data_IF_498832842934
#
_entry.id   IF_498832842934
#
_cell.length_a   1.000
_cell.length_b   1.000
_cell.length_c   1.000
_cell.angle_alpha   90.00
_cell.angle_beta   90.00
_cell.angle_gamma   90.00
#
_symmetry.space_group_name_H-M   'P 1'
#
loop_
_entity.id
_entity.type
_entity.pdbx_description
1 polymer ?
#
# COMPACT_ATOMS: atom_id res chain seq x y z
N UNK A 1 -10.38 -3.40 12.48
CA UNK A 1 -9.59 -3.28 11.05
C UNK A 1 -10.35 -4.25 10.06
N UNK A 2 -11.00 -3.86 9.24
CA UNK A 2 -11.21 -4.35 8.24
C UNK A 2 -10.07 -5.15 6.96
N UNK A 3 -8.97 -4.66 7.00
CA UNK A 3 -7.19 -5.69 6.77
C UNK A 3 -6.24 -4.92 7.82
N UNK A 4 -4.90 -5.48 7.47
CA UNK A 4 -4.25 -5.21 8.37
C UNK A 4 -2.63 -4.79 7.52
N UNK A 5 -1.70 -4.40 7.96
CA UNK A 5 -1.46 -3.27 6.84
C UNK A 5 -0.28 -4.60 6.38
N UNK A 6 -0.10 -5.61 7.37
CA UNK A 6 1.13 -6.61 7.49
C UNK A 6 2.38 -6.03 8.20
N UNK A 7 2.93 -7.78 8.52
CA UNK A 7 4.14 -8.03 9.14
C UNK A 7 4.63 -7.88 10.47
N UNK A 8 3.46 -6.99 11.45
CA UNK A 8 3.22 -6.99 12.68
C UNK A 8 2.08 -6.98 13.39
N UNK A 9 1.86 -8.64 13.69
CA UNK A 9 0.44 -9.35 14.35
C UNK A 9 0.80 -10.04 15.62
N UNK A 10 -0.23 -10.34 16.74
CA UNK A 10 -0.01 -11.00 17.30
C UNK A 10 -1.10 -12.04 16.86
N UNK A 11 -0.51 -13.26 17.05
CA UNK A 11 -2.19 -14.30 16.70
C UNK A 11 -1.49 -15.46 17.40
N UNK A 12 -2.83 -15.90 18.25
CA UNK A 12 -2.26 -17.40 18.70
C UNK A 12 -2.12 -18.76 17.93
N UNK A 13 -1.03 -19.61 18.01
CA UNK A 13 -0.36 -20.55 17.42
C UNK A 13 -1.13 -21.32 16.94
N UNK A 14 -2.45 -21.93 17.54
CA UNK A 14 -3.46 -23.28 17.44
C UNK A 14 -4.12 -22.93 16.14
N UNK A 15 -4.72 -21.45 16.69
CA UNK A 15 -5.39 -20.27 15.79
C UNK A 15 -4.85 -20.34 14.54
N UNK A 16 -3.63 -19.97 14.53
CA UNK A 16 -2.67 -20.10 13.22
C UNK A 16 -2.74 -21.11 12.12
N UNK A 17 -2.51 -22.25 12.98
CA UNK A 17 -2.60 -23.92 11.82
C UNK A 17 -4.03 -24.02 11.69
N UNK A 18 -4.81 -23.52 12.59
CA UNK A 18 -6.14 -24.01 12.54
C UNK A 18 -6.61 -23.40 11.04
N UNK A 19 -7.04 -22.16 10.97
CA UNK A 19 -6.99 -21.21 10.03
C UNK A 19 -6.20 -21.01 8.37
N UNK A 20 -5.25 -22.29 8.54
CA UNK A 20 -4.81 -22.36 7.19
C UNK A 20 -2.69 -21.99 7.20
N UNK A 21 -2.60 -21.45 7.72
CA UNK A 21 -0.81 -20.58 8.09
C UNK A 21 -0.92 -19.72 6.97
N UNK A 22 0.04 -19.41 6.45
CA UNK A 22 0.19 -18.41 5.04
C UNK A 22 0.12 -19.50 4.15
N UNK A 23 -0.60 -18.09 2.92
CA UNK A 23 -0.64 -19.60 1.32
C UNK A 23 0.95 -19.67 1.05
N UNK A 24 1.21 -20.85 1.00
CA UNK A 24 2.35 -21.39 0.47
C UNK A 24 2.70 -21.22 -0.93
N UNK A 25 1.85 -21.24 -1.99
CA UNK A 25 1.64 -20.50 -3.12
C UNK A 25 2.07 -19.48 -3.33
N UNK A 26 2.09 -17.92 -2.74
CA UNK A 26 2.79 -16.78 -2.59
C UNK A 26 4.24 -16.76 -2.86
N UNK A 27 4.45 -15.64 -3.56
CA UNK A 27 5.70 -15.71 -3.99
C UNK A 27 6.52 -14.30 -3.42
N UNK A 28 7.65 -14.31 -3.17
CA UNK A 28 8.51 -13.10 -2.49
C UNK A 28 7.65 -12.35 -1.43
N UNK A 29 6.62 -11.26 -1.85
CA UNK A 29 5.96 -10.14 -1.35
C UNK A 29 4.67 -9.60 -1.95
N UNK A 30 3.76 -9.43 -0.78
CA UNK A 30 2.94 -9.02 -1.15
C UNK A 30 1.15 -9.59 -1.29
N UNK A 31 0.43 -9.27 -0.67
CA UNK A 31 -1.16 -9.68 -1.20
C UNK A 31 -1.11 -10.74 0.55
N UNK A 32 -0.04 -11.04 1.01
CA UNK A 32 -0.26 -12.29 2.29
C UNK A 32 -0.83 -11.26 3.47
N UNK A 33 -0.99 -9.90 3.92
CA UNK A 33 -1.57 -9.47 4.26
C UNK A 33 -3.58 -8.84 4.34
N UNK A 34 -3.72 -9.04 3.10
CA UNK A 34 -5.00 -9.30 2.54
C UNK A 34 -5.56 -10.44 2.58
N UNK A 35 -4.76 -11.27 2.11
CA UNK A 35 -5.16 -12.80 2.37
C UNK A 35 -5.74 -13.04 3.89
N UNK A 36 -4.68 -12.83 4.69
CA UNK A 36 -4.70 -12.85 6.03
C UNK A 36 -6.08 -12.67 6.21
N UNK A 37 -6.09 -11.51 5.93
CA UNK A 37 -7.42 -10.02 7.04
C UNK A 37 -8.97 -11.14 6.25
N UNK A 38 -8.78 -11.57 4.97
CA UNK A 38 -9.79 -11.72 4.73
C UNK A 38 -10.63 -13.20 5.00
N UNK A 39 -9.56 -14.00 5.01
CA UNK A 39 -9.71 -15.40 5.72
C UNK A 39 -9.85 -15.18 7.17
N UNK A 40 -9.60 -14.61 8.00
CA UNK A 40 -9.39 -14.32 9.50
C UNK A 40 -11.60 -14.08 9.78
N UNK A 41 -11.33 -12.94 8.82
CA UNK A 41 -13.03 -12.60 8.79
C UNK A 41 -13.93 -13.58 8.50
N UNK A 42 -14.22 -14.00 7.72
CA UNK A 42 -14.64 -14.82 6.61
C UNK A 42 -14.69 -16.42 7.07
N UNK A 43 -14.01 -16.51 8.01
CA UNK A 43 -13.78 -17.90 8.62
C UNK A 43 -13.92 -18.03 10.51
N UNK A 44 -14.40 -17.01 10.68
CA UNK A 44 -14.46 -17.01 11.92
C UNK A 44 -14.11 -16.13 13.37
N UNK A 45 -12.73 -15.47 12.38
CA UNK A 45 -11.79 -14.94 13.27
C UNK A 45 -12.53 -13.42 13.55
N UNK A 46 -11.31 -12.55 13.92
CA UNK A 46 -11.42 -10.97 14.47
C UNK A 46 -10.42 -10.26 14.20
N UNK A 47 -10.34 -8.97 13.45
CA UNK A 47 -8.93 -8.41 13.33
C UNK A 47 -8.87 -7.37 14.11
N UNK A 48 -8.12 -6.97 15.24
CA UNK A 48 -8.69 -6.23 15.71
C UNK A 48 -6.92 -4.98 15.74
N UNK A 49 -6.90 -3.61 16.17
CA UNK A 49 -6.06 -2.47 16.14
C UNK A 49 -6.10 -2.43 17.24
N UNK A 50 -4.80 -2.82 18.19
CA UNK A 50 -5.18 -2.52 19.88
C UNK A 50 -3.93 -1.16 20.07
N UNK A 51 -4.56 0.00 20.46
CA UNK A 51 -4.46 1.45 20.32
C UNK A 51 -2.97 1.52 21.48
N UNK A 52 -3.00 0.56 22.30
CA UNK A 52 -2.00 0.17 23.64
C UNK A 52 -0.88 -0.26 23.33
N UNK A 53 -0.85 -1.42 22.47
CA UNK A 53 -0.13 -1.65 21.71
C UNK A 53 0.44 -0.84 20.34
N UNK A 54 2.14 -0.59 21.14
CA UNK A 54 3.01 0.31 20.22
C UNK A 54 4.36 -0.25 19.79
N UNK A 55 4.23 -0.45 18.20
CA UNK A 55 5.54 -1.10 17.32
C UNK A 55 5.58 0.11 16.33
N UNK A 56 7.15 0.72 16.72
CA UNK A 56 6.87 1.77 15.65
C UNK A 56 7.84 0.58 14.08
N UNK A 57 7.26 1.30 13.06
CA UNK A 57 7.98 0.59 11.75
C UNK A 57 8.74 2.00 11.58
N UNK A 58 10.30 2.08 11.03
CA UNK A 58 10.84 2.37 10.31
C UNK A 58 10.46 2.77 8.70
N UNK A 59 9.76 3.06 8.65
CA UNK A 59 9.27 3.14 6.49
C UNK A 59 10.52 3.94 6.06
N UNK A 60 11.22 2.81 5.05
CA UNK A 60 12.75 3.80 4.64
C UNK A 60 12.40 4.21 3.72
N UNK A 61 13.11 5.56 3.14
CA UNK A 61 13.23 6.29 1.80
C UNK A 61 14.06 5.85 1.12
N UNK A 62 15.27 5.27 0.78
CA UNK A 62 16.40 4.54 0.10
C UNK A 62 16.91 3.01 0.87
N UNK A 63 17.39 2.23 0.66
CA UNK A 63 18.01 0.92 0.76
C UNK A 63 18.62 1.07 1.91
N UNK A 64 18.56 -0.05 2.99
CA UNK A 64 20.19 -0.21 3.59
C UNK A 64 20.86 -0.78 3.10
N UNK A 65 21.07 -1.37 1.57
CA UNK A 65 21.89 -1.50 0.84
C UNK A 65 22.79 -0.36 -0.15
N UNK A 66 24.02 0.10 0.26
CA UNK A 66 24.49 0.81 -0.58
C UNK A 66 24.54 -0.43 -1.83
N UNK A 67 24.90 0.44 -3.47
CA UNK A 67 25.77 0.07 -3.96
C UNK A 67 27.06 1.45 -3.18
N UNK A 68 28.27 1.37 -3.04
CA UNK A 68 29.08 1.97 -2.24
C UNK A 68 29.17 3.23 -3.32
N UNK A 69 28.45 3.93 -3.30
CA UNK A 69 27.63 4.60 -3.96
C UNK A 69 26.85 5.95 -3.22
N UNK A 70 27.29 7.09 -3.15
CA UNK A 70 27.01 8.71 -3.78
C UNK A 70 25.45 9.19 -3.15
N UNK A 71 25.45 8.84 -1.42
CA UNK A 71 25.25 9.44 -0.51
C UNK A 71 26.08 10.48 -0.65
N UNK A 72 26.15 11.74 -0.27
CA UNK A 72 27.05 12.57 0.62
C UNK A 72 27.34 12.44 2.02
N UNK A 73 27.29 11.38 2.47
CA UNK A 73 27.76 11.12 3.86
C UNK A 73 28.41 11.87 4.08
N UNK A 74 29.72 12.07 3.14
CA UNK A 74 31.15 13.21 3.84
C UNK A 74 30.26 14.43 3.81
N UNK A 75 29.48 15.06 2.97
CA UNK A 75 28.85 16.48 3.28
C UNK A 75 28.23 16.52 5.29
N UNK A 76 27.48 15.63 5.42
CA UNK A 76 26.92 15.63 6.48
C UNK A 76 27.29 15.26 7.42
N UNK A 77 28.61 14.50 7.36
CA UNK A 77 29.33 14.65 8.56
C UNK A 77 30.49 15.83 8.76
N UNK A 78 30.96 16.08 7.69
CA UNK A 78 32.06 17.76 7.68
C UNK A 78 31.59 18.78 8.00
N UNK A 79 29.36 18.98 7.96
CA UNK A 79 28.88 19.71 8.74
C UNK A 79 29.11 19.66 10.07
N UNK A 80 28.91 18.63 10.70
CA UNK A 80 29.21 18.27 12.04
C UNK A 80 30.38 18.81 12.54
N UNK A 81 31.49 18.91 11.97
CA UNK A 81 32.54 19.36 12.13
C UNK A 81 32.94 20.43 12.38
N UNK A 82 32.63 21.11 11.04
CA UNK A 82 31.99 22.31 11.12
C UNK A 82 31.35 23.39 12.44
N UNK A 83 30.02 22.54 12.47
CA UNK A 83 29.62 23.11 13.23
C UNK A 83 29.75 23.22 14.79
N UNK A 84 30.89 22.49 15.02
CA UNK A 84 31.45 21.81 16.71
C UNK A 84 32.46 22.55 17.05
N UNK A 85 33.39 22.91 16.04
CA UNK A 85 35.50 23.25 15.92
C UNK A 85 35.65 24.45 15.40
N UNK A 86 34.43 24.79 13.81
CA UNK A 86 34.71 26.06 13.31
C UNK A 86 34.75 27.76 13.60
N UNK A 87 33.73 27.35 14.65
CA UNK A 87 32.86 29.09 15.30
C UNK A 87 33.19 29.76 14.27
N UNK A 88 33.11 30.78 14.54
CA UNK A 88 32.86 32.25 13.48
C UNK A 88 33.30 32.00 11.77
N UNK A 89 34.41 31.26 11.37
CA UNK A 89 34.69 30.68 10.58
C UNK A 89 33.90 29.61 9.39
N UNK A 90 33.14 28.78 10.16
CA UNK A 90 31.86 28.28 9.91
C UNK A 90 31.13 29.13 8.38
N UNK A 91 30.94 29.93 8.79
CA UNK A 91 31.01 31.19 7.18
C UNK A 91 30.91 31.08 6.27
N UNK A 92 32.70 30.70 5.56
CA UNK A 92 33.04 30.22 4.85
C UNK A 92 32.51 29.03 4.09
N UNK A 93 32.29 28.03 5.15
CA UNK A 93 32.01 26.72 4.72
C UNK A 93 30.39 26.62 4.27
N UNK A 94 29.55 27.39 4.39
CA UNK A 94 28.20 27.60 4.05
C UNK A 94 27.61 28.64 2.88
N UNK A 95 28.95 29.63 2.79
CA UNK A 95 29.06 29.98 1.30
C UNK A 95 29.59 29.40 0.33
N UNK A 96 30.33 28.30 0.48
CA UNK A 96 30.26 27.23 -0.45
C UNK A 96 29.46 25.97 -0.17
N UNK A 97 28.52 25.56 0.77
CA UNK A 97 27.77 24.49 0.59
C UNK A 97 26.10 25.22 1.42
N UNK A 98 25.39 26.07 0.49
CA UNK A 98 24.03 26.60 1.42
C UNK A 98 22.89 25.57 1.39
N UNK A 99 23.61 24.39 0.68
CA UNK A 99 22.20 23.40 0.86
C UNK A 99 22.44 22.64 1.86
N UNK A 100 23.41 22.87 3.21
CA UNK A 100 23.58 22.23 4.23
C UNK A 100 22.85 23.13 5.79
N UNK A 101 22.18 24.58 5.41
CA UNK A 101 21.90 25.48 6.18
C UNK A 101 20.98 25.21 7.58
N UNK A 102 20.57 24.88 7.57
CA UNK A 102 18.95 24.67 7.91
C UNK A 102 18.82 23.54 9.05
N UNK A 103 19.50 23.29 10.19
CA UNK A 103 19.60 22.61 11.19
C UNK A 103 19.75 23.92 12.81
N UNK A 104 18.83 24.16 12.57
CA UNK A 104 19.61 25.06 14.79
C UNK A 104 17.83 24.58 15.20
N UNK A 105 17.55 23.99 16.33
CA UNK A 105 16.91 24.17 17.54
C UNK A 105 17.29 24.56 18.54
N UNK A 106 16.25 25.19 19.67
CA UNK A 106 16.68 25.48 20.58
C UNK A 106 15.48 25.36 21.80
N UNK A 107 15.85 24.83 23.09
CA UNK A 107 14.72 24.71 23.87
C UNK A 107 13.96 23.17 24.52
N UNK A 108 14.20 22.64 25.88
CA UNK A 108 14.11 21.61 26.56
C UNK A 108 12.63 20.52 26.68
N UNK A 109 12.93 19.45 27.22
CA UNK A 109 12.13 18.70 26.95
C UNK A 109 11.61 18.01 28.49
N UNK A 110 10.94 18.49 28.57
CA UNK A 110 10.20 17.76 29.87
C UNK A 110 8.75 16.84 29.27
N UNK A 111 8.17 16.10 30.35
CA UNK A 111 7.42 14.99 30.14
C UNK A 111 5.90 15.21 30.94
N UNK A 112 5.05 15.39 30.10
CA UNK A 112 3.63 15.16 30.71
C UNK A 112 2.28 14.70 29.69
N UNK A 113 1.36 14.01 29.79
CA UNK A 113 1.12 13.07 29.25
C UNK A 113 -0.28 13.54 28.58
N UNK A 114 -0.74 12.56 27.53
CA UNK A 114 -1.68 12.46 26.28
C UNK A 114 -1.18 13.28 25.09
N UNK A 115 -1.10 12.42 23.91
CA UNK A 115 -0.94 12.62 22.55
C UNK A 115 0.27 13.27 21.65
N UNK A 116 1.01 12.87 21.08
CA UNK A 116 1.42 13.51 19.95
C UNK A 116 1.44 11.98 18.50
N UNK A 117 0.54 11.96 17.63
CA UNK A 117 0.64 11.12 16.46
C UNK A 117 1.15 11.90 15.18
N UNK A 118 2.19 11.76 15.02
CA UNK A 118 2.85 12.75 13.35
C UNK A 118 2.86 11.29 12.23
N UNK A 119 1.61 11.66 11.50
CA UNK A 119 2.06 10.45 10.10
C UNK A 119 3.02 11.72 9.09
N UNK A 120 3.88 11.02 8.57
CA UNK A 120 4.58 12.01 7.29
C UNK A 120 4.62 10.80 5.98
N UNK A 121 3.30 10.94 4.71
CA UNK A 121 2.89 10.26 3.76
C UNK A 121 3.70 10.75 2.57
N UNK A 122 4.20 9.53 1.80
CA UNK A 122 4.48 9.84 0.16
C UNK A 122 4.56 8.35 -0.16
N UNK A 123 4.90 8.20 -1.71
CA UNK A 123 3.75 7.57 -2.75
C UNK A 123 3.80 6.59 -3.44
N UNK A 124 4.93 5.38 -3.71
CA UNK A 124 4.88 4.33 -4.54
C UNK A 124 5.82 3.25 -3.51
N UNK A 125 5.60 1.74 -4.33
CA UNK A 125 6.13 0.63 -3.51
C UNK A 125 7.37 0.37 -4.29
N UNK A 126 8.42 -0.85 -3.55
CA UNK A 126 9.39 -0.84 -4.43
C UNK A 126 9.86 -2.67 -4.56
N UNK A 127 9.74 -3.00 -5.07
CA UNK A 127 9.89 -4.39 -6.21
C UNK A 127 10.39 -4.25 -7.68
N UNK A 128 11.53 -5.09 -7.57
CA UNK A 128 12.25 -5.81 -8.86
C UNK A 128 12.22 -7.19 -8.89
N UNK A 129 11.26 -7.71 -9.61
CA UNK A 129 11.02 -9.35 -8.64
C UNK A 129 12.05 -9.92 -10.11
N UNK A 130 12.29 -11.45 -9.87
CA UNK A 130 13.29 -11.77 -9.94
C UNK A 130 12.55 -12.32 -12.08
N UNK A 131 13.20 -12.25 -12.74
CA UNK A 131 12.51 -12.67 -14.17
C UNK A 131 11.69 -11.60 -14.59
N UNK A 132 11.49 -10.50 -13.73
CA UNK A 132 10.66 -9.42 -14.18
C UNK A 132 8.84 -9.56 -13.68
N UNK A 133 8.61 -11.09 -13.25
CA UNK A 133 7.12 -11.68 -13.04
C UNK A 133 6.63 -10.72 -11.78
N UNK A 134 5.70 -10.17 -12.19
CA UNK A 134 4.80 -9.40 -11.35
C UNK A 134 4.33 -10.43 -9.79
N UNK A 135 5.06 -10.74 -8.94
CA UNK A 135 4.13 -11.48 -7.80
C UNK A 135 3.61 -11.01 -6.94
N UNK A 136 3.63 -9.69 -7.16
CA UNK A 136 2.78 -8.48 -5.92
C UNK A 136 1.30 -8.73 -6.46
N UNK A 137 1.74 -8.50 -8.14
CA UNK A 137 -0.13 -9.13 -8.78
C UNK A 137 -0.67 -10.63 -8.85
N UNK A 138 0.38 -11.43 -9.20
CA UNK A 138 0.27 -13.14 -9.16
C UNK A 138 -0.59 -13.61 -7.47
N UNK A 139 0.38 -12.18 -6.25
CA UNK A 139 -0.19 -12.94 -5.58
C UNK A 139 -1.64 -12.47 -4.98
N UNK A 140 -1.79 -11.25 -5.33
CA UNK A 140 -3.20 -10.44 -5.76
C UNK A 140 -4.15 -11.10 -6.00
N UNK A 141 -4.14 -12.07 -7.54
CA UNK A 141 -4.71 -12.93 -8.05
C UNK A 141 -4.96 -14.46 -7.41
N UNK A 142 -3.84 -14.33 -6.80
CA UNK A 142 -4.33 -15.84 -6.00
C UNK A 142 -5.68 -15.52 -4.76
N UNK A 143 -5.29 -14.05 -3.92
CA UNK A 143 -6.13 -13.28 -3.17
C UNK A 143 -7.59 -13.64 -3.97
N UNK A 144 -7.96 -12.51 -4.94
CA UNK A 144 -9.14 -12.83 -5.45
C UNK A 144 -9.59 -13.74 -5.95
N UNK A 145 -9.13 -14.74 -6.28
CA UNK A 145 -9.64 -16.24 -6.99
C UNK A 145 -9.72 -16.76 -5.19
N UNK A 146 -9.06 -16.96 -4.88
CA UNK A 146 -9.72 -17.50 -3.21
C UNK A 146 -10.83 -17.08 -2.51
N UNK A 147 -10.80 -15.39 -2.65
CA UNK A 147 -11.57 -15.05 -1.54
C UNK A 147 -12.23 -13.92 -1.72
N UNK A 148 -12.63 -13.31 -3.08
CA UNK A 148 -13.43 -12.34 -3.53
C UNK A 148 -15.12 -12.61 -4.35
N UNK A 149 -14.84 -14.12 -4.26
CA UNK A 149 -16.57 -14.68 -5.42
C UNK A 149 -16.19 -13.64 -6.50
N UNK A 150 -17.67 -12.79 -6.39
CA UNK A 150 -17.79 -12.41 -7.96
C UNK A 150 -17.32 -10.84 -7.81
N UNK A 151 -16.60 -10.45 -6.75
CA UNK A 151 -16.25 -8.99 -6.56
C UNK A 151 -15.01 -9.17 -6.81
N UNK A 152 -14.46 -10.39 -7.53
CA UNK A 152 -13.06 -10.72 -8.20
C UNK A 152 -13.21 -9.83 -9.84
N UNK A 153 -14.25 -9.41 -9.83
CA UNK A 153 -14.68 -9.23 -11.70
C UNK A 153 -13.90 -7.15 -11.40
N UNK A 154 -13.89 -6.66 -10.25
CA UNK A 154 -13.79 -5.32 -9.73
C UNK A 154 -12.01 -5.32 -10.21
N UNK A 155 -11.27 -6.39 -9.25
CA UNK A 155 -9.89 -6.44 -9.71
C UNK A 155 -9.83 -6.74 -11.23
N UNK A 156 -10.23 -7.20 -11.53
CA UNK A 156 -9.75 -7.53 -12.52
C UNK A 156 -9.71 -6.67 -13.99
N UNK A 157 -10.88 -5.45 -13.80
CA UNK A 157 -11.48 -4.06 -14.19
C UNK A 157 -10.28 -3.14 -13.82
N UNK A 158 -9.38 -3.09 -13.10
CA UNK A 158 -8.45 -2.27 -12.57
C UNK A 158 -6.29 -2.68 -13.13
N UNK A 159 -6.76 -3.97 -13.73
CA UNK A 159 -5.46 -5.16 -13.36
C UNK A 159 -5.80 -6.00 -14.25
N UNK A 160 -6.70 -5.74 -15.86
CA UNK A 160 -6.88 -6.53 -16.62
C UNK A 160 -5.48 -7.30 -17.35
N UNK A 161 -4.06 -6.55 -17.10
CA UNK A 161 -2.88 -7.44 -17.05
C UNK A 161 -3.09 -8.94 -16.52
N UNK A 162 -3.84 -8.60 -15.53
CA UNK A 162 -3.24 -9.94 -15.02
C UNK A 162 -4.64 -11.12 -15.23
N UNK A 163 -5.25 -10.70 -16.23
CA UNK A 163 -6.52 -11.85 -16.59
C UNK A 163 -5.69 -13.16 -17.50
N UNK A 164 -5.72 -14.33 -16.92
CA UNK A 164 -4.93 -15.55 -17.40
C UNK A 164 -3.78 -15.69 -16.92
N UNK A 165 -3.47 -14.77 -16.48
CA UNK A 165 -1.45 -15.28 -15.75
C UNK A 165 -2.02 -16.53 -15.33
N UNK A 166 -0.71 -16.81 -15.10
CA UNK A 166 -0.33 -18.14 -14.45
C UNK A 166 -0.05 -18.19 -12.81
N UNK A 167 -1.24 -17.94 -11.79
CA UNK A 167 -0.90 -17.73 -10.64
C UNK A 167 -0.60 -19.46 -9.88
N UNK A 168 -0.04 -20.09 -10.33
CA UNK A 168 -0.35 -21.84 -9.76
C UNK A 168 -1.34 -22.26 -9.30
N UNK A 169 -1.30 -23.39 -8.49
CA UNK A 169 -2.41 -24.34 -7.93
C UNK A 169 -2.92 -23.34 -6.87
N UNK A 170 -4.66 -23.67 -6.32
CA UNK A 170 -5.09 -22.37 -5.43
C UNK A 170 -5.68 -23.73 -4.56
N UNK A 171 -5.94 -25.09 -5.03
CA UNK A 171 -7.02 -26.19 -4.88
C UNK A 171 -6.84 -26.27 -3.43
N UNK A 172 -5.80 -26.43 -2.86
CA UNK A 172 -6.23 -26.73 -1.28
C UNK A 172 -6.48 -25.28 -0.41
N UNK A 173 -6.10 -24.04 -1.19
CA UNK A 173 -6.43 -22.88 -0.53
C UNK A 173 -8.54 -23.11 -1.20
N UNK A 174 -8.82 -22.97 -1.98
CA UNK A 174 -10.35 -23.48 -2.13
C UNK A 174 -11.07 -24.57 -1.49
N UNK A 175 -10.15 -25.42 -1.46
CA UNK A 175 -11.15 -27.01 -0.28
C UNK A 175 -10.98 -26.07 1.50
N UNK A 176 -9.66 -25.43 1.68
CA UNK A 176 -9.91 -25.01 3.27
C UNK A 176 -11.12 -24.58 3.25
N UNK A 177 -11.16 -23.33 2.19
CA UNK A 177 -12.43 -22.67 2.58
C UNK A 177 -13.67 -22.99 2.45
N UNK A 178 -14.37 -23.84 1.57
CA UNK A 178 -15.31 -25.07 1.39
C UNK A 178 -15.29 -25.95 2.51
N UNK A 179 -14.15 -26.53 3.55
CA UNK A 179 -14.37 -27.20 4.29
C UNK A 179 -14.55 -26.49 5.82
N UNK A 180 -13.63 -25.44 5.73
CA UNK A 180 -14.30 -24.61 7.13
C UNK A 180 -15.22 -23.50 6.74
N UNK A 181 -16.27 -24.14 5.85
CA UNK A 181 -17.62 -23.17 5.84
C UNK A 181 -17.64 -21.62 6.12
N UNK A 182 -16.25 -20.66 5.22
CA UNK A 182 -15.89 -19.89 5.60
C UNK A 182 -17.01 -18.84 4.57
N UNK A 183 -17.47 -17.78 5.24
CA UNK A 183 -18.47 -16.68 4.98
C UNK A 183 -18.18 -16.23 3.15
N UNK A 184 -18.86 -15.77 2.43
CA UNK A 184 -18.43 -14.88 1.40
C UNK A 184 -17.85 -13.43 1.44
N UNK A 185 -17.22 -13.15 0.33
CA UNK A 185 -17.15 -11.77 0.32
C UNK A 185 -18.30 -10.81 0.24
N UNK A 186 -19.13 -10.90 -0.24
CA UNK A 186 -20.29 -10.06 -0.22
C UNK A 186 -20.55 -10.49 1.60
N UNK A 187 -20.48 -11.23 2.30
CA UNK A 187 -20.43 -11.28 3.78
C UNK A 187 -20.04 -9.68 4.58
N UNK A 188 -18.50 -10.07 3.84
CA UNK A 188 -17.28 -9.38 4.73
C UNK A 188 -17.72 -7.54 4.49
N UNK A 189 -17.93 -7.71 2.89
CA UNK A 189 -18.24 -6.36 2.66
C UNK A 189 -19.72 -5.59 3.70
N UNK A 190 -20.27 -6.50 3.77
CA UNK A 190 -21.91 -5.86 4.24
C UNK A 190 -21.60 -5.82 5.88
N UNK A 191 -20.67 -6.45 6.33
CA UNK A 191 -20.48 -7.00 7.72
C UNK A 191 -19.26 -6.15 8.05
N UNK A 192 -18.38 -5.84 7.77
CA UNK A 192 -16.90 -6.02 8.32
C UNK A 192 -16.36 -4.45 7.71
N UNK A 193 -16.45 -3.97 6.40
CA UNK A 193 -16.22 -2.87 5.61
C UNK A 193 -17.57 -2.29 4.82
N UNK A 194 -18.63 -1.95 5.34
CA UNK A 194 -20.04 -1.87 4.53
C UNK A 194 -20.07 -0.51 4.42
N UNK A 195 -19.00 0.59 4.39
CA UNK A 195 -18.93 1.71 4.25
C UNK A 195 -17.60 2.01 2.69
N UNK A 196 -17.37 0.39 2.45
CA UNK A 196 -16.58 0.41 1.11
C UNK A 196 -17.29 1.03 -0.06
N UNK A 197 -17.34 1.59 -0.79
CA UNK A 197 -18.35 2.01 -2.29
C UNK A 197 -17.93 0.60 -2.95
N UNK A 198 -19.26 0.18 -3.90
CA UNK A 198 -18.98 -0.69 -4.84
C UNK A 198 -19.70 -0.28 -6.41
N UNK A 199 -19.10 -0.03 -7.28
CA UNK A 199 -19.10 0.84 -8.06
C UNK A 199 -20.88 0.18 -8.99
N UNK A 200 -21.06 -0.73 -9.05
CA UNK A 200 -22.21 -1.29 -9.44
C UNK A 200 -23.32 -1.83 -8.94
N UNK A 201 -23.30 -1.59 -7.47
CA UNK A 201 -24.45 -1.55 -6.52
C UNK A 201 -25.01 -0.48 -6.28
N UNK A 202 -26.43 -0.69 -6.13
CA UNK A 202 -26.84 0.75 -5.91
C UNK A 202 -26.85 2.22 -6.61
N UNK A 203 -26.66 1.47 -7.60
CA UNK A 203 -26.68 2.57 -8.89
C UNK A 203 -27.48 2.54 -9.82
N UNK A 204 -27.51 3.78 -10.50
CA UNK A 204 -29.04 3.93 -11.69
C UNK A 204 -27.74 3.26 -13.26
N UNK A 205 -26.71 4.02 -12.93
CA UNK A 205 -25.75 3.43 -14.08
C UNK A 205 -24.47 3.29 -13.54
N UNK A 206 -23.60 2.38 -13.98
CA UNK A 206 -22.16 2.47 -13.96
C UNK A 206 -21.38 1.76 -15.20
N UNK A 207 -20.45 2.69 -15.41
CA UNK A 207 -18.83 2.39 -16.64
C UNK A 207 -18.87 3.79 -17.42
N UNK A 208 -18.50 3.52 -18.95
CA UNK A 208 -18.06 4.69 -19.47
C UNK A 208 -19.47 5.91 -20.15
N UNK A 209 -19.46 7.05 -20.10
CA UNK A 209 -20.30 7.95 -20.87
C UNK A 209 -19.47 7.94 -22.51
N UNK A 210 -20.12 7.63 -22.84
CA UNK A 210 -19.65 7.57 -24.72
C UNK A 210 -20.86 8.79 -25.66
N UNK A 211 -20.23 9.51 -26.50
CA UNK A 211 -20.81 9.47 -27.77
C UNK A 211 -19.45 9.16 -28.96
N UNK A 212 -19.13 10.24 -29.85
CA UNK A 212 -17.73 10.19 -30.65
C UNK A 212 -16.65 10.08 -29.55
N UNK A 213 -16.39 10.52 -28.45
CA UNK A 213 -15.67 10.83 -27.66
C UNK A 213 -16.30 9.91 -26.01
N UNK A 214 -14.99 9.93 -24.81
CA UNK A 214 -15.85 9.58 -23.61
C UNK A 214 -15.49 10.68 -22.42
N UNK A 215 -16.45 10.84 -21.96
CA UNK A 215 -16.59 11.93 -20.54
C UNK A 215 -15.13 11.53 -19.79
N UNK A 216 -14.18 12.35 -19.68
CA UNK A 216 -12.92 11.94 -19.09
C UNK A 216 -12.01 13.11 -17.68
N UNK A 217 -11.87 12.92 -16.93
CA UNK A 217 -11.27 13.65 -15.85
C UNK A 217 -9.90 14.12 -16.45
N UNK A 218 -9.05 13.92 -17.51
CA UNK A 218 -7.63 14.42 -18.26
C UNK A 218 -6.72 13.99 -17.18
N UNK A 219 -6.92 13.64 -15.64
CA UNK A 219 -6.06 13.25 -14.75
C UNK A 219 -5.93 14.48 -13.94
N UNK A 220 -6.90 15.49 -13.79
CA UNK A 220 -6.88 16.35 -13.29
C UNK A 220 -7.70 16.22 -11.93
N UNK A 221 -8.23 15.35 -11.46
CA UNK A 221 -8.72 14.78 -10.72
C UNK A 221 -7.53 14.15 -9.53
N UNK A 222 -6.65 13.96 -9.53
CA UNK A 222 -5.51 13.52 -8.46
C UNK A 222 -4.85 15.08 -7.79
N UNK A 223 -4.91 16.55 -9.09
CA UNK A 223 -4.47 17.31 -8.54
C UNK A 223 -5.32 18.52 -8.11
N UNK A 224 -6.54 18.62 -8.38
CA UNK A 224 -7.28 19.14 -8.34
C UNK A 224 -8.93 19.09 -7.59
N UNK A 225 -9.29 20.00 -6.23
CA UNK A 225 -10.15 19.63 -5.43
C UNK A 225 -11.69 20.02 -6.37
N UNK A 226 -11.35 20.96 -7.54
CA UNK A 226 -12.24 20.99 -8.37
C UNK A 226 -12.11 20.85 -9.79
N UNK A 227 -12.58 20.44 -10.46
CA UNK A 227 -12.08 20.24 -12.23
C UNK A 227 -12.72 20.23 -13.12
N UNK A 228 -12.83 20.88 -13.99
CA UNK A 228 -14.09 20.66 -15.17
C UNK A 228 -13.48 19.94 -16.04
N UNK A 229 -14.88 18.97 -16.33
CA UNK A 229 -15.25 17.52 -17.16
C UNK A 229 -14.36 17.81 -18.68
N UNK A 230 -13.68 16.84 -18.98
CA UNK A 230 -13.68 16.89 -20.60
C UNK A 230 -13.93 15.87 -21.22
N UNK A 231 -13.60 15.75 -22.89
CA UNK A 231 -13.69 15.00 -23.43
C UNK A 231 -12.49 13.93 -24.05
N UNK A 232 -12.58 13.17 -24.01
CA UNK A 232 -10.79 12.44 -24.55
C UNK A 232 -11.36 11.24 -25.24
N UNK A 233 -10.71 10.66 -26.26
CA UNK A 233 -10.36 9.21 -27.09
C UNK A 233 -11.04 8.52 -26.08
N UNK A 234 -11.55 7.26 -26.67
CA UNK A 234 -12.50 6.60 -25.78
C UNK A 234 -11.17 5.35 -25.31
N UNK A 235 -11.22 5.08 -24.23
CA UNK A 235 -9.40 4.20 -23.65
C UNK A 235 -10.09 2.86 -23.42
N UNK A 236 -9.06 1.69 -24.08
CA UNK A 236 -9.62 0.33 -23.53
C UNK A 236 -9.04 0.16 -22.16
N UNK A 237 -7.55 1.04 -21.47
CA UNK A 237 -7.17 0.76 -20.42
C UNK A 237 -6.80 2.37 -19.81
N UNK A 238 -6.11 2.55 -18.43
CA UNK A 238 -5.87 3.79 -18.32
C UNK A 238 -4.40 4.22 -19.11
N UNK A 239 -4.32 5.48 -19.35
CA UNK A 239 -3.11 5.94 -20.26
C UNK A 239 -2.28 7.03 -19.65
N UNK A 240 -1.20 6.86 -20.10
CA UNK A 240 -0.28 8.32 -18.90
C UNK A 240 -0.91 9.23 -19.75
N UNK A 241 -0.08 10.33 -18.66
CA UNK A 241 -0.50 11.72 -19.14
C UNK A 241 -1.31 12.60 -19.89
N UNK A 242 -3.16 12.27 -19.94
CA UNK A 242 -3.59 13.52 -20.47
C UNK A 242 -3.62 14.67 -20.88
N UNK A 243 -2.71 15.27 -19.77
CA UNK A 243 -2.39 16.90 -19.95
C UNK A 243 -1.30 16.84 -20.35
N UNK A 244 -1.13 18.46 -21.45
CA UNK A 244 0.59 18.28 -21.62
C UNK A 244 0.87 19.52 -21.11
#
# INVERSE_FOLDING_TARGET
SPTMAGGLLALDRNFFWEIGSYDDGMDVWGGENLEMSFRVWQCGGTLETIPCSRVGHIFRSFHPYTFPGGKDTHGINTVRVAEVWMDEYKKHFYTHRPDLLVWQCGGTLETIPCSRVGHIFRSFHPYTFPGGKDTHGINTVRVAEVWMDEYKKHFYTHRPDLLGVDYGDIGRRVEFRKKKKCKSFKWFLQNVYPQMFIPDENVQAFGKVQSLLCLDTLQRANKEVQYILGVYACHKSDMPSQVR
#
